data_IF_323943926085
#
_entry.id   IF_323943926085
#
_cell.length_a   1.000
_cell.length_b   1.000
_cell.length_c   1.000
_cell.angle_alpha   90.00
_cell.angle_beta   90.00
_cell.angle_gamma   90.00
#
_symmetry.space_group_name_H-M   'P 1'
#
loop_
_entity.id
_entity.type
_entity.pdbx_description
1 polymer ?
#
# COMPACT_ATOMS: atom_id res chain seq x y z
N UNK A 1 -7.25 -19.18 -14.09
CA UNK A 1 -6.63 -18.68 -12.89
C UNK A 1 -7.26 -19.14 -12.26
N UNK A 2 -6.98 -19.66 -10.79
CA UNK A 2 -7.02 -20.38 -9.48
C UNK A 2 -7.10 -18.80 -8.69
N UNK A 3 -8.13 -19.26 -7.70
CA UNK A 3 -8.20 -17.93 -6.79
C UNK A 3 -7.23 -18.32 -5.70
N UNK A 4 -7.53 -17.40 -5.20
CA UNK A 4 -6.41 -17.05 -3.70
C UNK A 4 -6.84 -17.56 -2.56
N UNK A 5 -6.46 -18.66 -1.99
CA UNK A 5 -6.54 -19.52 -1.13
C UNK A 5 -6.44 -18.79 0.71
N UNK A 6 -6.99 -19.45 1.54
CA UNK A 6 -6.90 -18.33 2.89
C UNK A 6 -5.40 -19.04 3.06
N UNK A 7 -5.34 -20.14 2.80
CA UNK A 7 -3.64 -20.37 3.37
C UNK A 7 -2.33 -20.09 2.35
N UNK A 8 -2.52 -19.07 1.57
CA UNK A 8 -1.44 -18.40 1.14
C UNK A 8 -1.53 -17.02 1.41
N UNK A 9 -3.05 -16.50 1.69
CA UNK A 9 -3.27 -15.16 2.42
C UNK A 9 -2.39 -15.32 3.92
N UNK A 10 -2.39 -16.17 4.19
CA UNK A 10 -2.11 -16.30 5.83
C UNK A 10 -0.43 -16.79 5.88
N UNK A 11 -0.06 -17.18 4.44
CA UNK A 11 1.54 -17.17 4.41
C UNK A 11 1.84 -15.68 4.28
N UNK A 12 1.22 -15.23 3.35
CA UNK A 12 1.64 -13.84 2.65
C UNK A 12 1.66 -12.64 4.02
N UNK A 13 0.63 -12.72 5.14
CA UNK A 13 0.59 -12.07 6.18
C UNK A 13 1.69 -12.04 7.23
N UNK A 14 2.35 -13.77 7.29
CA UNK A 14 3.43 -13.93 8.08
C UNK A 14 4.74 -13.19 7.72
N UNK A 15 4.87 -13.46 6.17
CA UNK A 15 5.82 -12.47 5.63
C UNK A 15 5.82 -11.65 5.62
N UNK A 16 5.00 -10.71 5.26
CA UNK A 16 4.46 -9.29 5.94
C UNK A 16 5.01 -8.90 6.93
N UNK A 17 4.58 -9.72 8.37
CA UNK A 17 5.07 -9.25 9.73
C UNK A 17 6.78 -9.70 9.67
N UNK A 18 6.92 -10.32 9.38
CA UNK A 18 8.55 -10.46 9.41
C UNK A 18 9.50 -9.16 8.71
N UNK A 19 8.91 -8.92 7.23
CA UNK A 19 9.08 -7.71 6.48
C UNK A 19 9.03 -6.65 7.49
N UNK A 20 7.75 -6.29 8.22
CA UNK A 20 7.49 -5.27 8.74
C UNK A 20 8.75 -4.97 10.12
N UNK A 21 9.30 -6.09 10.66
CA UNK A 21 10.34 -5.98 11.78
C UNK A 21 11.69 -5.77 11.13
N UNK A 22 11.73 -5.95 10.14
CA UNK A 22 12.94 -5.55 9.14
C UNK A 22 13.79 -4.21 9.37
N UNK A 23 15.11 -3.90 9.31
CA UNK A 23 15.34 -2.73 9.06
C UNK A 23 15.32 -2.09 7.82
N UNK A 24 15.21 -2.78 6.76
CA UNK A 24 14.84 -2.63 5.57
C UNK A 24 13.32 -1.82 5.65
N UNK A 25 12.15 -1.97 6.43
CA UNK A 25 10.92 -1.61 6.76
C UNK A 25 11.40 -0.25 7.13
N UNK A 26 12.00 -0.77 8.34
CA UNK A 26 12.21 1.20 9.50
C UNK A 26 12.63 2.31 8.67
N UNK A 27 14.15 1.54 7.78
CA UNK A 27 14.22 3.20 7.03
C UNK A 27 13.32 3.24 5.98
N UNK A 28 12.04 2.40 5.52
CA UNK A 28 11.31 3.08 4.56
C UNK A 28 10.54 3.97 5.76
N UNK A 29 10.23 3.85 6.81
CA UNK A 29 9.23 4.54 7.53
C UNK A 29 10.02 5.92 7.84
N UNK A 30 10.87 5.74 8.17
CA UNK A 30 12.05 6.80 8.73
C UNK A 30 12.45 7.70 7.40
N UNK A 31 11.54 7.85 6.49
CA UNK A 31 11.58 8.77 5.85
C UNK A 31 10.10 9.93 5.64
N UNK A 32 9.21 9.14 6.52
CA UNK A 32 8.22 9.82 7.14
C UNK A 32 7.38 10.63 5.79
N UNK A 33 7.25 10.16 4.97
CA UNK A 33 6.63 10.39 3.73
C UNK A 33 5.68 8.93 3.54
N UNK A 34 4.38 9.71 2.87
CA UNK A 34 4.01 8.37 2.16
C UNK A 34 4.03 8.10 0.93
N UNK A 35 3.71 6.82 0.30
CA UNK A 35 4.63 6.50 -0.78
C UNK A 35 4.06 6.74 -1.84
N UNK A 36 2.50 7.11 -1.92
CA UNK A 36 1.33 6.90 -2.82
C UNK A 36 1.38 8.50 -3.10
N UNK A 37 1.12 9.44 -1.94
CA UNK A 37 0.58 10.54 -2.22
C UNK A 37 1.99 11.95 -1.62
N UNK A 38 2.93 10.91 -1.14
CA UNK A 38 4.37 12.04 -0.86
C UNK A 38 3.99 12.71 0.14
N UNK A 39 2.65 12.82 0.83
CA UNK A 39 2.35 13.71 1.81
C UNK A 39 3.60 13.22 2.81
N UNK A 40 4.02 14.01 3.90
CA UNK A 40 4.73 14.40 5.38
C UNK A 40 3.64 13.93 6.08
N UNK A 41 3.91 12.65 6.65
CA UNK A 41 3.35 11.49 7.56
C UNK A 41 4.22 10.73 8.69
N UNK A 42 4.52 11.10 9.89
CA UNK A 42 4.89 10.33 10.96
C UNK A 42 4.93 9.15 10.54
N UNK A 43 5.94 8.43 11.07
CA UNK A 43 6.58 7.11 10.62
C UNK A 43 5.20 5.71 11.34
N UNK A 44 5.18 6.65 12.90
CA UNK A 44 4.23 5.38 13.83
C UNK A 44 2.18 5.69 12.97
N UNK A 45 2.32 6.79 11.55
CA UNK A 45 1.06 6.83 11.29
C UNK A 45 1.00 6.36 9.67
N UNK A 46 2.09 5.30 9.63
CA UNK A 46 2.14 5.15 8.07
C UNK A 46 2.10 3.37 8.17
N UNK A 47 1.22 2.76 7.50
CA UNK A 47 0.81 1.69 7.09
C UNK A 47 1.04 1.15 6.30
N UNK A 48 1.75 -0.66 6.00
CA UNK A 48 2.32 -0.99 5.63
C UNK A 48 1.45 -1.59 4.68
N UNK A 49 0.97 -1.33 3.04
CA UNK A 49 -0.08 -1.57 2.16
C UNK A 49 1.10 -2.53 1.37
N UNK A 50 0.16 -3.36 0.51
CA UNK A 50 0.60 -4.42 -0.45
C UNK A 50 -0.20 -3.20 -1.88
N UNK A 51 0.52 -3.31 -2.84
CA UNK A 51 0.20 -2.10 -4.02
C UNK A 51 -0.30 -3.20 -5.02
N UNK A 52 -0.76 -5.09 -5.21
CA UNK A 52 -1.30 -6.08 -5.00
C UNK A 52 -2.06 -6.45 -4.19
N UNK A 53 -3.35 -6.60 -3.65
CA UNK A 53 -3.74 -6.82 -2.34
C UNK A 53 -3.42 -8.16 -2.75
N UNK A 54 -3.50 -8.65 -1.29
CA UNK A 54 -3.33 -10.11 -1.04
C UNK A 54 -4.06 -10.86 -1.20
N UNK A 55 -5.56 -10.75 -1.14
CA UNK A 55 -6.56 -11.22 -1.61
C UNK A 55 -6.82 -11.27 -3.56
N UNK A 56 -5.74 -10.58 -3.80
CA UNK A 56 -5.73 -10.22 -5.35
C UNK A 56 -4.92 -10.82 -5.69
N UNK A 57 -3.68 -11.83 -5.15
CA UNK A 57 -2.97 -12.59 -5.59
C UNK A 57 -1.56 -11.99 -5.07
N UNK A 58 -1.61 -10.68 -4.59
CA UNK A 58 -0.33 -9.86 -3.91
C UNK A 58 0.67 -10.62 -2.90
N UNK A 59 1.96 -10.53 -3.38
CA UNK A 59 2.84 -10.84 -2.82
C UNK A 59 3.53 -10.20 -1.38
N UNK A 60 4.26 -10.59 -0.21
CA UNK A 60 5.05 -9.88 0.75
C UNK A 60 6.38 -10.22 0.62
N UNK A 61 6.62 -9.44 -0.44
CA UNK A 61 7.88 -9.11 -1.42
C UNK A 61 8.30 -7.53 -0.97
N UNK A 62 9.37 -7.33 -1.02
CA UNK A 62 9.73 -5.60 -0.84
C UNK A 62 8.81 -4.84 -2.23
N UNK A 63 9.63 -5.10 -3.05
CA UNK A 63 8.44 -4.32 -4.55
C UNK A 63 7.01 -4.31 -4.25
N UNK A 64 6.62 -4.68 -3.73
CA UNK A 64 4.87 -4.89 -3.35
C UNK A 64 4.33 -4.30 -1.97
N UNK A 65 5.38 -3.24 -1.45
CA UNK A 65 5.18 -3.34 -0.14
C UNK A 65 5.44 -1.73 0.10
N UNK A 66 4.43 -0.50 0.24
CA UNK A 66 4.37 0.68 0.15
C UNK A 66 3.83 1.76 1.60
N UNK A 67 4.72 2.01 2.49
CA UNK A 67 4.78 2.49 3.80
C UNK A 67 3.13 3.80 3.30
N UNK A 68 1.90 3.87 3.80
CA UNK A 68 0.92 4.31 3.26
C UNK A 68 0.41 5.20 4.07
N UNK A 69 -0.08 6.36 3.98
CA UNK A 69 -1.26 7.27 4.77
C UNK A 69 -2.58 6.60 5.13
N UNK A 70 -3.29 6.84 6.19
CA UNK A 70 -4.68 6.57 6.92
C UNK A 70 -5.24 6.89 5.62
N UNK A 71 -5.22 7.93 4.97
CA UNK A 71 -6.02 8.55 3.76
C UNK A 71 -5.90 7.40 2.27
N UNK A 72 -5.23 7.46 2.17
CA UNK A 72 -4.37 6.78 0.86
C UNK A 72 -4.88 4.89 1.11
N UNK A 73 -4.55 4.64 2.45
CA UNK A 73 -4.98 3.02 2.56
C UNK A 73 -6.18 3.30 2.43
N UNK A 74 -7.01 3.87 3.05
CA UNK A 74 -8.82 3.49 3.27
C UNK A 74 -9.22 3.53 1.77
N UNK A 75 -8.62 4.93 0.90
CA UNK A 75 -9.28 5.07 -0.42
C UNK A 75 -8.92 3.70 -1.33
N UNK A 76 -7.46 3.23 -1.35
CA UNK A 76 -7.25 2.16 -2.16
C UNK A 76 -7.60 0.71 -1.47
N UNK A 77 -8.01 0.32 -0.44
CA UNK A 77 -8.15 -1.05 0.08
C UNK A 77 -8.13 -1.76 -1.23
N UNK A 78 -8.76 -2.78 -1.82
CA UNK A 78 -8.22 -3.85 -2.67
C UNK A 78 -8.32 -3.26 -4.15
N UNK A 79 -8.25 -2.31 -4.23
CA UNK A 79 -7.34 -1.51 -5.50
C UNK A 79 -6.19 -2.04 -6.24
N UNK A 80 -6.02 -2.80 -7.92
CA UNK A 80 -4.85 -2.84 -8.52
C UNK A 80 -4.23 -1.57 -8.46
N UNK A 81 -2.81 -2.05 -8.35
CA UNK A 81 -2.13 -0.29 -9.02
C UNK A 81 -2.59 0.27 -10.48
N UNK A 82 -3.26 -0.66 -11.46
CA UNK A 82 -3.58 0.15 -12.49
C UNK A 82 -4.85 1.08 -12.26
N UNK A 83 -6.05 0.43 -11.44
CA UNK A 83 -7.10 0.79 -10.96
C UNK A 83 -6.99 1.92 -9.80
N UNK A 84 -5.98 1.99 -8.92
CA UNK A 84 -5.32 2.54 -7.50
C UNK A 84 -4.99 4.27 -8.75
N UNK A 85 -3.94 3.79 -9.56
CA UNK A 85 -3.71 4.86 -10.77
C UNK A 85 -4.88 6.03 -11.03
N UNK A 86 -5.80 5.06 -11.70
CA UNK A 86 -7.01 5.76 -12.60
C UNK A 86 -7.59 6.44 -11.62
N UNK A 87 -8.13 6.00 -10.27
CA UNK A 87 -8.70 7.02 -9.17
C UNK A 87 -7.96 8.26 -8.72
N UNK A 88 -6.05 8.03 -8.72
CA UNK A 88 -5.50 9.16 -8.13
C UNK A 88 -5.76 9.78 -9.51
N UNK A 89 -6.06 9.89 -10.47
CA UNK A 89 -5.88 10.59 -11.74
C UNK A 89 -7.21 11.62 -11.93
N UNK A 90 -8.13 10.94 -10.89
CA UNK A 90 -9.55 11.61 -11.37
C UNK A 90 -9.70 12.45 -10.18
N UNK A 91 -8.98 12.47 -9.04
CA UNK A 91 -9.25 13.16 -8.00
C UNK A 91 -8.10 14.05 -8.18
N UNK A 92 -7.30 14.33 -9.39
CA UNK A 92 -5.95 15.42 -10.03
C UNK A 92 -6.93 16.31 -10.87
N UNK A 93 -8.16 15.58 -11.55
CA UNK A 93 -8.78 15.87 -12.47
C UNK A 93 -10.10 17.11 -12.15
N UNK A 94 -10.77 16.47 -11.07
CA UNK A 94 -11.30 17.11 -10.07
C UNK A 94 -10.62 18.20 -9.29
N UNK A 95 -9.48 18.14 -8.67
CA UNK A 95 -8.94 19.56 -8.19
C UNK A 95 -8.78 20.36 -9.09
N UNK A 96 -8.22 20.37 -10.12
CA UNK A 96 -7.83 21.23 -11.43
C UNK A 96 -9.45 22.07 -11.99
N UNK A 97 -11.13 21.41 -11.27
CA UNK A 97 -11.70 21.93 -11.93
C UNK A 97 -12.12 23.23 -10.54
N UNK A 98 -11.99 23.09 -9.55
CA UNK A 98 -12.65 23.93 -8.33
C UNK A 98 -12.25 25.25 -8.74
N UNK A 99 -12.23 26.14 -8.85
CA UNK A 99 -11.95 27.63 -9.21
C UNK A 99 -10.91 28.18 -7.87
#
# INVERSE_FOLDING_TARGET
MSPVTATEVRREKARARELRASGWWKRRLSRERCGYCAHPTPARELTMDHRVPLVRGGRSVRSNLVPACRACNAAKKYLLPVEWAAYLDRLADEADRIP
#
